data_IF_010734920335
#
_entry.id   IF_010734920335
#
_cell.length_a   1.000
_cell.length_b   1.000
_cell.length_c   1.000
_cell.angle_alpha   90.00
_cell.angle_beta   90.00
_cell.angle_gamma   90.00
#
_symmetry.space_group_name_H-M   'P 1'
#
loop_
_entity.id
_entity.type
_entity.pdbx_description
1 polymer ?
#
# COMPACT_ATOMS: atom_id res chain seq x y z
N UNK A 1 1.49 -8.98 11.20
CA UNK A 1 2.92 -8.23 10.87
C UNK A 1 2.22 -6.50 11.20
N UNK A 2 0.75 -6.44 11.26
CA UNK A 2 0.87 -5.20 11.17
C UNK A 2 1.06 -4.20 12.01
N UNK A 3 0.57 -4.72 13.35
CA UNK A 3 1.21 -4.09 14.37
C UNK A 3 2.41 -3.40 14.97
N UNK A 4 3.36 -4.30 14.00
CA UNK A 4 4.80 -3.69 13.47
C UNK A 4 5.11 -2.89 12.65
N UNK A 5 4.49 -2.64 11.56
CA UNK A 5 4.78 -1.46 10.64
C UNK A 5 3.66 -0.32 11.00
N UNK A 6 2.82 -0.57 11.55
CA UNK A 6 1.92 0.64 12.01
C UNK A 6 2.78 1.68 13.55
N UNK A 7 3.19 0.56 13.88
CA UNK A 7 4.48 1.39 15.37
C UNK A 7 5.62 2.00 14.25
N UNK A 8 6.42 0.91 13.20
CA UNK A 8 7.45 1.77 12.62
C UNK A 8 7.55 3.02 12.05
N UNK A 9 6.17 3.40 11.47
CA UNK A 9 5.58 4.83 10.52
C UNK A 9 5.09 4.90 11.99
N UNK A 10 5.09 5.05 12.78
CA UNK A 10 4.24 6.24 13.64
C UNK A 10 2.48 6.30 13.50
N UNK A 11 2.14 5.46 12.99
CA UNK A 11 0.69 5.71 12.15
C UNK A 11 0.43 6.76 11.32
N UNK A 12 1.73 7.19 10.63
CA UNK A 12 1.87 7.65 9.27
C UNK A 12 1.35 6.81 8.07
N UNK A 13 0.34 7.10 7.06
CA UNK A 13 0.34 7.26 5.92
C UNK A 13 1.24 6.61 4.92
N UNK A 14 1.81 6.12 4.50
CA UNK A 14 3.14 5.78 3.88
C UNK A 14 3.13 6.72 2.20
N UNK A 15 1.57 6.55 2.40
CA UNK A 15 1.03 7.14 0.85
C UNK A 15 1.01 8.76 0.81
N UNK A 16 0.29 8.96 1.88
CA UNK A 16 -0.01 10.75 2.25
C UNK A 16 0.61 11.56 3.03
N UNK A 17 1.10 10.72 4.15
CA UNK A 17 1.87 10.93 5.44
C UNK A 17 1.13 11.87 6.07
N UNK A 18 -0.36 11.54 6.15
CA UNK A 18 -1.01 12.06 7.57
C UNK A 18 -1.09 10.66 8.29
N UNK A 19 -1.83 11.38 9.79
CA UNK A 19 -1.71 10.53 10.54
C UNK A 19 -3.16 10.76 10.94
N UNK A 20 -4.23 9.60 11.06
CA UNK A 20 -5.53 10.06 12.26
C UNK A 20 -5.08 10.17 13.27
N UNK A 21 -5.56 11.68 14.09
CA UNK A 21 -6.14 11.85 15.65
C UNK A 21 -7.07 10.78 16.15
N UNK A 22 -6.89 10.59 17.28
CA UNK A 22 -8.17 10.59 18.43
C UNK A 22 -7.71 11.12 19.55
N UNK A 23 -8.51 10.78 20.20
CA UNK A 23 -8.54 11.55 21.93
C UNK A 23 -7.30 10.91 22.56
N UNK A 24 -7.24 11.89 23.37
CA UNK A 24 -5.92 11.01 24.65
C UNK A 24 -4.32 10.99 23.50
N UNK A 25 -4.48 11.86 22.70
CA UNK A 25 -3.13 11.66 21.70
C UNK A 25 -2.90 10.21 21.21
N UNK A 26 -3.86 9.54 20.74
CA UNK A 26 -4.29 8.43 19.94
C UNK A 26 -4.19 8.48 18.47
N UNK A 27 -3.46 7.77 17.76
CA UNK A 27 -3.32 7.97 16.46
C UNK A 27 -3.60 6.53 16.01
N UNK A 28 -4.07 6.90 14.70
CA UNK A 28 -4.74 5.20 13.49
C UNK A 28 -4.01 5.61 12.40
N UNK A 29 -3.74 3.93 12.10
CA UNK A 29 -3.53 3.65 10.64
C UNK A 29 -3.81 2.60 10.66
N UNK A 30 -3.57 1.39 9.45
CA UNK A 30 -4.35 0.10 9.38
C UNK A 30 -2.33 -0.32 8.51
N UNK A 31 -2.59 -1.72 9.08
CA UNK A 31 -1.67 -2.51 7.84
C UNK A 31 -2.41 -3.20 7.25
N UNK A 32 -2.15 -2.32 5.88
CA UNK A 32 -2.43 -3.20 4.75
C UNK A 32 -1.23 -4.26 3.98
N UNK A 33 -1.84 -5.62 3.46
CA UNK A 33 -0.94 -6.66 2.73
C UNK A 33 -1.05 -6.17 1.54
N UNK A 34 -0.24 -6.02 0.67
CA UNK A 34 0.10 -5.64 -1.10
C UNK A 34 -0.47 -6.49 -1.73
N UNK A 35 -0.02 -7.92 -1.69
CA UNK A 35 -0.27 -9.51 -1.58
C UNK A 35 -1.29 -9.99 -0.61
N UNK A 36 -2.71 -10.31 -0.92
CA UNK A 36 -3.88 -10.56 -0.18
C UNK A 36 -3.09 -12.03 0.63
N UNK A 37 -3.81 -11.84 1.24
CA UNK A 37 -3.67 -13.86 2.68
C UNK A 37 -4.87 -14.36 1.96
N UNK A 38 -4.27 -15.69 2.19
CA UNK A 38 -5.10 -17.17 2.14
C UNK A 38 -5.24 -17.20 0.54
N UNK A 39 -6.26 -17.91 -0.09
CA UNK A 39 -6.01 -18.42 -1.02
C UNK A 39 -7.21 -17.53 -1.90
N UNK A 40 -7.31 -17.22 -3.09
CA UNK A 40 -6.40 -17.97 -4.39
C UNK A 40 -5.08 -17.25 -3.89
N UNK A 41 -4.68 -16.06 -3.19
CA UNK A 41 -3.63 -14.98 -3.31
C UNK A 41 -2.52 -15.37 -3.09
N UNK A 42 -2.93 -16.31 -1.83
CA UNK A 42 -1.22 -16.69 -0.76
C UNK A 42 -0.20 -15.40 -0.84
N UNK A 43 -0.44 -14.43 -0.59
CA UNK A 43 0.51 -13.36 0.09
C UNK A 43 0.89 -14.08 1.17
N UNK A 44 2.05 -13.48 1.51
CA UNK A 44 3.13 -13.67 3.13
C UNK A 44 2.59 -12.87 4.40
N UNK A 45 2.28 -13.09 5.74
CA UNK A 45 2.23 -12.07 7.07
C UNK A 45 3.73 -11.75 7.28
N UNK A 46 3.72 -10.90 6.11
CA UNK A 46 5.29 -10.52 5.94
C UNK A 46 5.39 -8.98 6.16
N UNK A 47 6.76 -8.13 6.69
CA UNK A 47 6.60 -6.83 6.09
C UNK A 47 7.37 -6.36 4.93
N UNK A 48 7.99 -6.89 4.22
CA UNK A 48 8.12 -6.72 3.14
C UNK A 48 6.28 -6.99 2.05
N UNK A 49 5.49 -7.50 2.37
CA UNK A 49 4.42 -7.34 1.90
C UNK A 49 2.97 -7.02 2.62
N UNK A 50 3.59 -5.38 3.24
CA UNK A 50 2.27 -5.18 4.40
C UNK A 50 3.33 -3.45 4.27
N UNK A 51 2.07 -2.78 4.17
CA UNK A 51 1.98 -0.80 4.29
C UNK A 51 1.43 -0.26 5.50
N UNK A 52 1.69 0.65 6.06
CA UNK A 52 0.87 1.29 7.16
C UNK A 52 0.46 2.81 6.44
N UNK A 53 -0.81 2.27 6.51
CA UNK A 53 -2.07 2.96 5.40
C UNK A 53 -2.97 3.78 6.17
N UNK A 54 -3.15 5.03 6.01
CA UNK A 54 -4.65 5.52 6.66
C UNK A 54 -5.67 4.63 5.56
N UNK A 55 -6.77 4.52 6.36
CA UNK A 55 -8.31 3.80 5.75
C UNK A 55 -8.77 4.12 4.38
N UNK A 56 -8.97 5.30 4.07
CA UNK A 56 -8.72 5.75 2.43
C UNK A 56 -8.15 4.77 1.56
N UNK A 57 -6.54 4.86 1.44
CA UNK A 57 -5.98 4.71 0.78
C UNK A 57 -5.21 2.55 1.23
N UNK A 58 -5.80 2.57 2.37
CA UNK A 58 -6.24 1.00 2.45
C UNK A 58 -6.94 0.67 1.57
N UNK A 59 -8.11 1.12 1.88
CA UNK A 59 -9.49 0.69 0.84
C UNK A 59 -8.84 0.97 -0.29
N UNK A 60 -8.77 1.85 -1.16
CA UNK A 60 -8.56 2.26 -2.38
C UNK A 60 -7.26 1.15 -3.09
N UNK A 61 -6.77 0.48 -2.18
CA UNK A 61 -5.62 -0.55 -1.86
C UNK A 61 -6.05 -1.97 -2.47
N UNK A 62 -7.13 -1.92 -1.72
CA UNK A 62 -7.91 -3.04 -1.51
C UNK A 62 -9.12 -3.42 -2.49
N UNK A 63 -9.63 -2.73 -3.06
CA UNK A 63 -10.58 -2.05 -3.71
C UNK A 63 -10.52 -2.11 -5.67
N UNK A 64 -8.66 -1.96 -5.92
CA UNK A 64 -8.31 -1.82 -6.88
C UNK A 64 -8.48 -0.23 -7.49
N UNK A 65 -8.44 1.07 -6.19
CA UNK A 65 -8.88 2.41 -6.61
C UNK A 65 -7.43 3.22 -7.34
N UNK A 66 -5.96 2.06 -6.24
CA UNK A 66 -4.84 2.88 -6.66
C UNK A 66 -4.14 1.69 -6.91
N UNK A 67 -2.80 1.73 -7.65
CA UNK A 67 -1.86 0.54 -7.42
C UNK A 67 -0.54 0.78 -7.82
N UNK A 68 0.60 0.00 -6.98
CA UNK A 68 1.83 0.61 -7.08
C UNK A 68 3.01 -0.18 -8.07
N UNK A 69 3.46 0.95 -8.84
CA UNK A 69 4.26 0.73 -9.59
C UNK A 69 5.95 0.06 -9.19
N UNK A 70 6.62 -0.46 -10.37
CA UNK A 70 7.86 -1.20 -9.93
C UNK A 70 9.35 -0.34 -9.15
N UNK A 71 9.12 1.16 -9.92
CA UNK A 71 9.69 2.28 -8.66
C UNK A 71 9.05 2.80 -7.63
N UNK A 72 7.93 2.15 -7.06
CA UNK A 72 7.61 2.45 -5.36
C UNK A 72 6.35 3.81 -5.98
N UNK A 73 6.27 3.90 -7.19
CA UNK A 73 4.97 5.70 -7.71
C UNK A 73 3.44 4.65 -7.15
N UNK A 74 3.00 5.58 -7.03
CA UNK A 74 1.59 5.01 -6.36
C UNK A 74 0.51 6.09 -7.50
N UNK A 75 -0.14 5.03 -7.95
CA UNK A 75 -1.16 5.69 -9.52
C UNK A 75 -2.49 5.48 -9.37
N UNK A 76 -3.36 6.49 -9.92
CA UNK A 76 -4.67 6.11 -9.15
C UNK A 76 -5.18 5.23 -10.79
N UNK A 77 -5.76 4.31 -10.54
CA UNK A 77 -6.46 3.22 -11.56
C UNK A 77 -6.79 3.73 -12.43
N UNK A 78 -8.10 4.88 -12.06
CA UNK A 78 -8.83 5.55 -13.30
C UNK A 78 -8.24 6.72 -14.53
N UNK A 79 -7.44 7.28 -13.58
CA UNK A 79 -6.89 8.36 -13.98
C UNK A 79 -5.38 8.28 -14.81
N UNK A 80 -5.08 6.93 -13.98
CA UNK A 80 -3.56 7.07 -14.65
C UNK A 80 -2.48 7.94 -13.87
N UNK A 81 -3.01 8.54 -13.15
CA UNK A 81 -1.85 9.79 -12.85
C UNK A 81 -1.51 9.27 -11.62
N UNK A 82 -0.27 9.66 -11.56
CA UNK A 82 0.52 9.20 -10.59
C UNK A 82 0.06 10.41 -9.54
N UNK A 83 0.21 9.87 -7.94
CA UNK A 83 -0.30 11.01 -7.21
C UNK A 83 0.24 11.29 -6.10
N UNK A 84 1.71 9.94 -5.93
CA UNK A 84 2.66 9.96 -4.58
C UNK A 84 3.61 9.00 -5.04
N UNK A 85 4.61 9.05 -4.22
CA UNK A 85 5.62 7.53 -3.95
C UNK A 85 5.50 6.93 -2.45
N UNK A 86 5.72 5.79 -2.21
CA UNK A 86 5.71 4.97 -1.23
C UNK A 86 7.10 5.41 -0.17
N UNK A 87 6.56 6.48 0.65
CA UNK A 87 7.37 6.56 1.65
C UNK A 87 8.39 5.52 2.67
N UNK A 88 9.32 5.22 2.92
CA UNK A 88 9.99 4.01 3.73
C UNK A 88 11.06 4.53 4.70
N UNK A 89 10.83 4.19 5.94
CA UNK A 89 11.90 4.38 6.73
C UNK A 89 12.47 3.07 7.70
N UNK A 90 13.68 3.31 7.57
CA UNK A 90 15.00 2.63 8.09
C UNK A 90 15.27 1.45 7.26
N UNK A 91 14.88 0.09 7.76
CA UNK A 91 15.32 -0.96 6.35
C UNK A 91 14.00 -1.18 6.19
N UNK A 92 12.59 -0.68 5.99
CA UNK A 92 11.36 -1.49 5.89
C UNK A 92 11.61 -1.35 3.98
N UNK A 93 10.93 -2.12 2.95
CA UNK A 93 10.57 -2.12 1.76
C UNK A 93 9.83 -2.93 1.56
N UNK A 94 9.25 -2.54 0.69
CA UNK A 94 8.20 -3.76 -0.35
C UNK A 94 9.29 -4.45 -1.00
N UNK A 95 8.58 -5.53 -1.17
CA UNK A 95 9.02 -6.44 -2.40
C UNK A 95 8.43 -6.28 -3.88
N UNK A 96 8.59 -5.97 -4.72
CA UNK A 96 8.65 -5.42 -6.13
C UNK A 96 7.50 -6.50 -6.37
N UNK A 97 7.48 -8.25 -6.37
CA UNK A 97 7.12 -8.84 -6.76
C UNK A 97 5.53 -9.05 -6.17
N UNK A 98 5.45 -8.17 -4.98
CA UNK A 98 3.81 -7.97 -3.95
C UNK A 98 3.14 -6.77 -4.80
N UNK A 99 3.90 -6.06 -4.88
CA UNK A 99 3.32 -4.79 -5.95
C UNK A 99 2.79 -5.12 -7.43
N UNK A 100 3.89 -5.95 -8.07
CA UNK A 100 3.49 -6.71 -9.61
C UNK A 100 2.01 -7.44 -9.50
N UNK A 101 2.03 -8.45 -8.36
CA UNK A 101 1.20 -9.12 -8.42
C UNK A 101 -0.51 -8.31 -8.23
N UNK A 102 0.02 -7.13 -7.16
CA UNK A 102 -1.79 -6.46 -6.67
C UNK A 102 -2.17 -5.87 -8.17
N UNK A 103 -0.86 -5.48 -8.73
CA UNK A 103 -1.50 -4.22 -10.11
C UNK A 103 -1.96 -5.20 -10.97
N UNK A 104 -1.32 -7.10 -10.78
CA UNK A 104 -1.69 -7.50 -12.20
C UNK A 104 -3.18 -8.04 -11.87
N UNK A 105 -4.07 -7.83 -10.81
CA UNK A 105 -5.75 -7.96 -10.21
C UNK A 105 -6.35 -6.83 -11.06
N UNK A 106 -5.80 -5.40 -10.54
CA UNK A 106 -6.24 -4.26 -11.28
C UNK A 106 -6.23 -3.80 -12.73
N UNK A 107 -5.17 -3.74 -13.60
CA UNK A 107 -4.61 -3.67 -14.48
C UNK A 107 -4.11 -4.25 -15.33
N UNK A 108 -5.12 -5.24 -15.64
CA UNK A 108 -4.64 -6.23 -16.87
C UNK A 108 -4.04 -6.16 -17.80
N UNK A 109 -3.14 -6.48 -18.53
CA UNK A 109 -2.18 -5.79 -19.74
C UNK A 109 -3.12 -5.52 -20.52
N UNK A 110 -3.32 -4.68 -20.86
CA UNK A 110 -4.37 -3.78 -21.98
C UNK A 110 -3.98 -2.43 -22.22
N UNK A 111 -2.84 -2.64 -23.18
CA UNK A 111 -2.54 -2.06 -24.11
C UNK A 111 -2.53 -0.74 -24.08
N UNK A 112 -2.19 0.45 -22.81
CA UNK A 112 -1.90 1.59 -22.83
C UNK A 112 -0.87 1.75 -21.26
N UNK A 113 0.27 2.33 -21.93
CA UNK A 113 1.96 2.32 -20.61
C UNK A 113 1.03 2.89 -19.70
N UNK A 114 1.43 2.62 -18.81
CA UNK A 114 1.19 3.61 -16.94
C UNK A 114 2.91 3.96 -17.05
N UNK A 115 3.09 5.40 -17.89
CA UNK A 115 3.75 6.25 -17.89
C UNK A 115 3.82 7.44 -16.96
#
# INVERSE_FOLDING_TARGET
>A
MARQVKRLYKNHCQVCNEVIPGLDGRTYSEGAHVKPLGRPHLGGDVLDNMLCLCPNHHTQLDIGGMVILDDMSVVDTLTKAQFATLRFTGAHRLDPRNAEYHRSLWAPLGNETII
#
